data_IF_143145746904
#
_entry.id   IF_143145746904
#
_cell.length_a   1.000
_cell.length_b   1.000
_cell.length_c   1.000
_cell.angle_alpha   90.00
_cell.angle_beta   90.00
_cell.angle_gamma   90.00
#
_symmetry.space_group_name_H-M   'P 1'
#
loop_
_entity.id
_entity.type
_entity.pdbx_description
1 polymer ?
#
# COMPACT_ATOMS: atom_id res chain seq x y z
N UNK A 1 -19.86 -5.46 -1.21
CA UNK A 1 -18.90 -5.27 -1.24
C UNK A 1 -18.50 -3.63 -1.90
N UNK A 2 -17.94 -3.16 -0.58
CA UNK A 2 -17.63 -2.03 -0.63
C UNK A 2 -15.86 -1.63 -1.26
N UNK A 3 -15.97 -0.78 -2.39
CA UNK A 3 -14.11 -0.94 -2.72
C UNK A 3 -13.60 0.63 -1.93
N UNK A 4 -12.66 1.01 -1.46
CA UNK A 4 -12.39 2.06 -0.69
C UNK A 4 -11.02 1.86 -1.81
N UNK A 5 -10.74 3.50 -2.33
CA UNK A 5 -9.79 3.84 -2.89
C UNK A 5 -8.82 5.10 -2.49
N UNK A 6 -7.56 4.84 -2.24
CA UNK A 6 -6.83 6.18 -1.62
C UNK A 6 -5.54 6.01 -2.11
N UNK A 7 -4.92 7.57 -2.52
CA UNK A 7 -3.75 7.92 -3.39
C UNK A 7 -2.78 8.32 -2.30
N UNK A 8 -2.97 8.56 -0.84
CA UNK A 8 -1.95 8.99 0.18
C UNK A 8 -1.94 7.63 1.38
N UNK A 9 -0.53 7.54 1.02
CA UNK A 9 -0.21 6.66 2.86
C UNK A 9 -1.37 6.80 3.90
N UNK A 10 -1.55 8.12 4.34
CA UNK A 10 -1.96 8.06 5.24
C UNK A 10 -3.20 8.38 5.30
N UNK A 11 -4.04 8.41 4.41
CA UNK A 11 -5.26 8.27 4.48
C UNK A 11 -5.59 6.90 4.29
N UNK A 12 -4.74 5.51 3.60
CA UNK A 12 -4.77 4.02 3.91
C UNK A 12 -4.69 3.57 5.36
N UNK A 13 -3.55 4.24 5.35
CA UNK A 13 -3.02 4.19 7.32
C UNK A 13 -4.18 4.48 8.54
N UNK A 14 -4.79 5.34 8.03
CA UNK A 14 -6.23 5.89 8.80
C UNK A 14 -7.35 4.92 8.50
N UNK A 15 -7.74 4.02 7.00
CA UNK A 15 -8.27 2.98 6.99
C UNK A 15 -8.24 1.78 7.51
N UNK A 16 -7.16 1.32 7.04
CA UNK A 16 -6.53 -0.37 8.34
C UNK A 16 -6.69 0.39 9.67
N UNK A 17 -6.58 1.20 10.77
CA UNK A 17 -6.40 1.81 11.73
C UNK A 17 -8.27 2.10 12.34
N UNK A 18 -9.03 2.19 11.26
CA UNK A 18 -10.47 2.64 12.23
C UNK A 18 -11.65 2.30 11.36
N UNK A 19 -11.49 1.30 9.72
CA UNK A 19 -12.67 1.02 9.35
C UNK A 19 -12.95 -0.98 9.28
N UNK A 20 -12.33 -1.00 10.02
CA UNK A 20 -12.30 -3.02 10.24
C UNK A 20 -11.67 -3.70 9.63
N UNK A 21 -12.03 -4.65 9.30
CA UNK A 21 -10.85 -5.49 8.82
C UNK A 21 -11.20 -5.82 7.10
N UNK A 22 -10.10 -6.16 6.08
CA UNK A 22 -10.42 -5.88 5.11
C UNK A 22 -10.17 -7.83 4.55
N UNK A 23 -10.66 -7.91 3.32
CA UNK A 23 -10.40 -9.24 2.65
C UNK A 23 -9.50 -9.12 1.92
N UNK A 24 -9.38 -8.02 1.10
CA UNK A 24 -8.68 -8.09 -0.09
C UNK A 24 -7.56 -6.33 0.07
N UNK A 25 -6.38 -6.13 0.06
CA UNK A 25 -6.01 -5.27 -0.27
C UNK A 25 -4.93 -5.07 -1.46
N UNK A 26 -5.24 -4.31 -2.11
CA UNK A 26 -4.66 -3.35 -3.24
C UNK A 26 -3.47 -2.53 -3.69
N UNK A 27 -2.09 -2.78 -3.92
CA UNK A 27 -1.33 -1.69 -3.79
C UNK A 27 -0.69 -1.51 -4.82
N UNK A 28 -0.94 -0.01 -5.16
CA UNK A 28 0.20 0.72 -6.06
C UNK A 28 1.44 1.57 -5.31
N UNK A 29 2.24 1.44 -5.94
CA UNK A 29 3.42 1.91 -6.06
C UNK A 29 3.79 3.29 -5.29
N UNK A 30 3.15 3.65 -6.86
CA UNK A 30 3.55 5.32 -7.12
C UNK A 30 1.98 6.30 -6.66
N UNK A 31 1.91 7.26 -5.78
CA UNK A 31 0.68 7.62 -5.80
C UNK A 31 0.33 9.41 -5.53
N UNK A 32 -0.73 9.82 -5.99
CA UNK A 32 -0.70 11.20 -6.30
C UNK A 32 -0.25 11.45 -7.49
N UNK A 33 -0.41 10.57 -8.84
CA UNK A 33 -0.40 10.75 -9.70
C UNK A 33 0.96 11.01 -10.28
N UNK A 34 2.22 10.69 -9.29
CA UNK A 34 3.54 10.73 -9.75
C UNK A 34 3.78 9.39 -10.59
N UNK A 35 5.21 8.90 -10.92
CA UNK A 35 5.38 7.74 -11.68
C UNK A 35 7.24 7.56 -10.78
N UNK A 36 7.45 6.54 -11.21
CA UNK A 36 8.93 6.11 -10.52
C UNK A 36 9.20 6.52 -9.32
N UNK A 37 8.53 7.33 -8.23
CA UNK A 37 8.88 7.42 -6.78
C UNK A 37 10.10 7.04 -6.45
N UNK A 38 10.63 6.95 -5.86
CA UNK A 38 11.83 6.28 -4.62
C UNK A 38 10.84 5.85 -3.68
N UNK A 39 11.61 4.80 -3.14
CA UNK A 39 10.58 3.72 -2.15
C UNK A 39 10.74 4.73 -0.62
N UNK A 40 12.47 5.05 -0.52
CA UNK A 40 12.09 5.88 0.55
C UNK A 40 11.90 7.51 1.05
N UNK A 41 10.51 7.64 0.09
CA UNK A 41 9.24 8.97 0.33
C UNK A 41 8.54 8.37 1.07
N UNK A 42 8.14 9.35 2.02
CA UNK A 42 6.89 9.14 2.57
C UNK A 42 5.56 8.95 2.31
N UNK A 43 5.20 9.40 1.30
CA UNK A 43 3.55 8.92 0.64
C UNK A 43 4.11 7.67 -0.92
N UNK A 44 4.57 6.77 -0.62
CA UNK A 44 4.49 5.24 -1.69
C UNK A 44 4.19 4.15 -1.17
N UNK A 45 3.37 3.63 -1.99
CA UNK A 45 2.76 2.24 -1.67
C UNK A 45 4.09 1.31 -0.57
N UNK A 46 5.29 1.46 -0.87
CA UNK A 46 6.21 0.77 -0.54
C UNK A 46 5.87 1.00 1.46
N UNK A 47 5.81 2.08 2.05
CA UNK A 47 5.53 2.75 3.59
C UNK A 47 4.22 2.09 3.89
N UNK A 48 2.95 2.21 2.73
CA UNK A 48 2.17 0.76 3.01
C UNK A 48 2.29 -0.54 3.80
N UNK A 49 2.82 -1.14 2.41
CA UNK A 49 3.54 -2.24 2.39
C UNK A 49 4.05 -2.53 3.83
N UNK A 50 5.11 -1.95 4.11
CA UNK A 50 6.00 -2.28 5.58
C UNK A 50 4.82 -1.72 6.73
N UNK A 51 4.02 -1.14 7.02
CA UNK A 51 3.26 -1.30 7.85
C UNK A 51 1.71 -1.94 8.00
N UNK A 52 1.79 -2.70 6.67
CA UNK A 52 0.71 -3.89 6.42
C UNK A 52 1.12 -4.86 7.30
N UNK A 53 2.78 -5.09 6.98
CA UNK A 53 3.47 -6.19 7.79
C UNK A 53 3.66 -6.06 9.26
N UNK A 54 4.47 -4.80 9.55
CA UNK A 54 4.32 -4.81 10.84
C UNK A 54 3.01 -5.12 11.73
N UNK A 55 1.71 -4.55 11.14
CA UNK A 55 0.58 -4.68 11.69
C UNK A 55 0.13 -6.33 12.04
N UNK A 56 0.94 -6.92 11.26
CA UNK A 56 0.17 -8.14 10.49
C UNK A 56 -1.09 -8.53 10.09
N UNK A 57 -1.28 -7.71 8.81
CA UNK A 57 -3.35 -7.71 8.99
C UNK A 57 -3.51 -8.37 8.33
N UNK A 58 -4.30 -9.63 8.54
CA UNK A 58 -5.17 -10.97 7.95
C UNK A 58 -5.97 -10.50 6.66
N UNK A 59 -5.49 -10.07 5.44
CA UNK A 59 -5.75 -9.47 4.00
C UNK A 59 -5.22 -10.35 2.68
N UNK A 60 -5.54 -10.62 2.00
CA UNK A 60 -5.15 -10.75 0.50
C UNK A 60 -4.20 -9.94 -0.02
N UNK A 61 -3.07 -9.79 -0.29
CA UNK A 61 -2.05 -8.29 -0.38
C UNK A 61 -2.22 -8.65 -1.69
N UNK A 62 -2.59 -7.82 -3.10
CA UNK A 62 -2.09 -7.97 -4.41
C UNK A 62 -1.37 -6.58 -5.03
N UNK A 63 -0.23 -6.82 -5.56
CA UNK A 63 0.80 -5.71 -5.92
C UNK A 63 0.32 -5.26 -7.12
N UNK A 64 -0.19 -4.25 -7.21
CA UNK A 64 -0.77 -3.66 -9.27
C UNK A 64 0.10 -2.23 -9.46
N UNK A 65 1.67 -2.47 -9.72
CA UNK A 65 2.31 -1.50 -10.19
C UNK A 65 3.20 -1.41 -11.40
N UNK A 66 3.47 -0.20 -11.88
CA UNK A 66 3.90 -0.30 -12.89
C UNK A 66 5.32 0.21 -12.70
N UNK A 67 5.73 0.52 -11.68
CA UNK A 67 7.25 0.64 -10.69
C UNK A 67 7.90 -0.72 -10.39
N UNK A 68 8.21 -1.32 -11.74
CA UNK A 68 9.04 -2.46 -10.81
C UNK A 68 9.75 -2.83 -9.83
N UNK A 69 10.62 -1.54 -9.44
CA UNK A 69 11.42 -1.53 -8.27
C UNK A 69 10.86 -1.16 -6.85
N UNK A 70 9.96 -0.18 -7.46
CA UNK A 70 8.90 -0.26 -5.74
C UNK A 70 8.19 -1.62 -5.48
N UNK A 71 7.37 -2.51 -6.99
CA UNK A 71 7.03 -3.76 -6.65
C UNK A 71 7.66 -4.79 -6.32
N UNK A 72 8.67 -4.92 -6.43
CA UNK A 72 9.89 -5.60 -6.21
C UNK A 72 10.21 -5.20 -4.43
N UNK A 73 10.39 -4.02 -4.21
CA UNK A 73 10.64 -3.62 -2.33
C UNK A 73 9.52 -4.19 -1.62
N UNK A 74 7.98 -3.12 -2.02
CA UNK A 74 6.36 -4.10 -1.48
C UNK A 74 6.69 -5.47 -1.02
N UNK A 75 7.17 -6.28 -2.02
CA UNK A 75 6.97 -7.96 -2.19
C UNK A 75 7.56 -8.19 -1.70
N UNK A 76 9.40 -7.37 -1.18
CA UNK A 76 10.06 -8.06 -0.11
C UNK A 76 9.59 -7.97 1.68
N UNK A 77 8.50 -6.69 1.51
CA UNK A 77 8.26 -6.31 3.22
C UNK A 77 7.01 -7.14 3.35
N UNK A 78 6.42 -7.52 2.85
CA UNK A 78 5.38 -8.24 2.77
C UNK A 78 5.58 -9.59 2.99
#
# INVERSE_FOLDING_TARGET
MTFIFMIRFEDAKNAIDHSGSFDSIYLDHDLDQRVFVDSDEDNTGYQLAKYIADKNIDAEIIIHSYNPFGAARMNDVL
#
